data_IF_568288781426
#
_entry.id   IF_568288781426
#
_cell.length_a   1.000
_cell.length_b   1.000
_cell.length_c   1.000
_cell.angle_alpha   90.00
_cell.angle_beta   90.00
_cell.angle_gamma   90.00
#
_symmetry.space_group_name_H-M   'P 1'
#
loop_
_entity.id
_entity.type
_entity.pdbx_description
1 polymer ?
#
# COMPACT_ATOMS: atom_id res chain seq x y z
N UNK A 1 -13.05 -47.70 -15.20
CA UNK A 1 -11.66 -47.59 -14.46
C UNK A 1 -13.20 -46.12 -13.22
N UNK A 2 -14.18 -46.67 -12.74
CA UNK A 2 -15.35 -45.93 -12.92
C UNK A 2 -15.34 -45.22 -11.80
N UNK A 3 -15.74 -43.59 -11.76
CA UNK A 3 -16.18 -42.63 -11.00
C UNK A 3 -17.70 -42.72 -10.60
N UNK A 4 -17.09 -43.75 -9.29
CA UNK A 4 -18.56 -43.33 -7.75
C UNK A 4 -18.55 -41.96 -7.33
N UNK A 5 -19.55 -41.73 -7.71
CA UNK A 5 -19.85 -40.64 -7.03
C UNK A 5 -20.77 -40.76 -5.90
N UNK A 6 -20.81 -40.52 -4.76
CA UNK A 6 -21.11 -41.00 -3.54
C UNK A 6 -22.88 -40.48 -3.50
N UNK A 7 -24.42 -41.70 -3.70
CA UNK A 7 -25.27 -41.22 -3.64
C UNK A 7 -25.50 -40.92 -2.19
N UNK A 8 -26.53 -39.43 -2.33
CA UNK A 8 -26.79 -38.81 -0.64
C UNK A 8 -27.74 -39.89 0.00
N UNK A 9 -27.39 -40.86 0.72
CA UNK A 9 -28.60 -41.28 1.68
C UNK A 9 -29.55 -40.76 2.46
N UNK A 10 -30.76 -40.52 1.59
CA UNK A 10 -31.92 -39.76 1.87
C UNK A 10 -33.21 -40.35 3.19
N UNK A 11 -32.45 -41.28 3.42
CA UNK A 11 -33.04 -41.88 4.63
C UNK A 11 -32.86 -41.09 6.39
N UNK A 12 -32.21 -40.35 6.19
CA UNK A 12 -31.77 -39.10 7.87
C UNK A 12 -32.42 -37.86 7.28
N UNK A 13 -33.31 -37.56 6.74
CA UNK A 13 -33.39 -35.83 6.58
C UNK A 13 -34.60 -35.65 7.99
N UNK A 14 -35.15 -36.49 8.74
CA UNK A 14 -35.44 -36.50 9.87
C UNK A 14 -34.93 -35.74 11.30
N UNK A 15 -33.31 -35.94 11.14
CA UNK A 15 -32.41 -35.03 11.91
C UNK A 15 -32.00 -33.80 12.12
N UNK A 16 -32.50 -32.97 11.09
CA UNK A 16 -31.98 -31.79 10.95
C UNK A 16 -32.97 -30.92 12.20
N UNK A 17 -31.77 -30.31 13.16
CA UNK A 17 -31.96 -29.64 13.96
C UNK A 17 -32.15 -27.95 13.20
N UNK A 18 -34.00 -28.10 12.97
CA UNK A 18 -33.83 -26.78 12.72
C UNK A 18 -34.79 -26.17 13.97
N UNK A 19 -34.65 -26.05 15.11
CA UNK A 19 -34.49 -25.73 16.37
C UNK A 19 -33.77 -24.07 16.05
N UNK A 20 -34.21 -23.20 15.52
CA UNK A 20 -33.78 -21.89 15.50
C UNK A 20 -33.72 -21.46 16.98
N UNK A 21 -32.35 -21.81 17.62
CA UNK A 21 -32.44 -21.57 19.06
C UNK A 21 -32.23 -20.14 18.99
N UNK A 22 -32.68 -19.63 20.20
CA UNK A 22 -33.15 -18.17 20.86
C UNK A 22 -31.89 -17.57 20.95
N UNK A 23 -30.39 -18.22 21.06
CA UNK A 23 -28.96 -17.47 21.26
C UNK A 23 -28.74 -16.67 19.46
N UNK A 24 -29.53 -17.25 18.48
CA UNK A 24 -29.22 -16.40 17.34
C UNK A 24 -29.23 -14.67 17.70
N UNK A 25 -30.29 -14.49 17.71
CA UNK A 25 -30.97 -13.30 17.77
C UNK A 25 -29.79 -12.10 19.11
N UNK A 26 -29.51 -13.21 19.66
CA UNK A 26 -28.47 -12.13 21.06
C UNK A 26 -26.75 -11.55 20.66
N UNK A 27 -26.60 -11.59 19.04
CA UNK A 27 -25.66 -11.90 18.48
C UNK A 27 -25.60 -10.23 17.38
N UNK A 28 -27.11 -9.79 17.22
CA UNK A 28 -27.02 -8.34 16.88
C UNK A 28 -27.59 -7.29 17.99
N UNK A 29 -27.62 -7.69 19.36
CA UNK A 29 -28.01 -6.57 20.16
C UNK A 29 -27.48 -5.61 21.16
N UNK A 30 -25.83 -6.64 21.02
CA UNK A 30 -24.32 -5.40 21.38
C UNK A 30 -24.37 -4.16 20.53
N UNK A 31 -25.10 -3.63 19.95
CA UNK A 31 -24.87 -2.50 19.64
C UNK A 31 -23.78 -1.63 21.34
N UNK A 32 -22.37 -1.67 21.21
CA UNK A 32 -21.83 -1.44 22.44
C UNK A 32 -22.61 -0.25 23.00
N UNK A 33 -23.12 -0.36 24.38
CA UNK A 33 -23.54 0.68 25.22
C UNK A 33 -23.00 2.02 24.87
N UNK A 34 -21.19 2.30 24.73
CA UNK A 34 -20.59 3.16 24.70
C UNK A 34 -20.53 4.02 23.12
N UNK A 35 -21.54 3.40 21.41
CA UNK A 35 -22.26 4.05 20.90
C UNK A 35 -23.18 5.05 21.18
N UNK A 36 -24.13 4.08 22.03
CA UNK A 36 -25.24 5.03 22.40
C UNK A 36 -24.88 6.04 23.18
N UNK A 37 -24.28 6.40 24.14
CA UNK A 37 -23.60 6.79 25.00
C UNK A 37 -23.47 8.35 24.57
N UNK A 38 -22.29 7.42 23.19
CA UNK A 38 -20.84 8.61 22.73
C UNK A 38 -22.30 9.56 21.27
N UNK A 39 -23.43 8.82 21.43
CA UNK A 39 -24.56 9.80 20.31
C UNK A 39 -25.20 10.76 21.17
N UNK A 40 -25.46 10.37 22.29
CA UNK A 40 -26.59 11.51 23.21
C UNK A 40 -25.38 12.61 24.06
N UNK A 41 -24.12 12.15 23.64
CA UNK A 41 -23.23 13.19 24.02
C UNK A 41 -23.07 14.40 22.75
N UNK A 42 -23.30 15.83 23.31
CA UNK A 42 -23.54 16.61 22.12
C UNK A 42 -21.79 17.00 21.74
N UNK A 43 -20.95 16.98 22.50
CA UNK A 43 -19.44 17.29 22.54
C UNK A 43 -19.19 15.77 21.26
N UNK A 44 -19.32 14.51 21.29
CA UNK A 44 -19.24 14.19 20.45
C UNK A 44 -19.64 13.68 18.99
N UNK A 45 -21.07 14.12 18.94
CA UNK A 45 -21.56 14.74 17.99
C UNK A 45 -20.69 15.60 16.97
N UNK A 46 -20.59 16.60 17.90
CA UNK A 46 -19.70 18.11 17.30
C UNK A 46 -18.90 17.35 16.54
N UNK A 47 -17.97 16.71 16.99
CA UNK A 47 -16.74 16.27 16.99
C UNK A 47 -16.98 15.26 15.86
N UNK A 48 -17.94 14.58 15.49
CA UNK A 48 -18.59 13.65 14.36
C UNK A 48 -18.39 14.49 13.21
N UNK A 49 -19.42 15.52 13.70
CA UNK A 49 -19.53 16.62 11.95
C UNK A 49 -18.56 17.27 11.65
N UNK A 50 -17.46 17.93 12.18
CA UNK A 50 -16.60 18.25 12.25
C UNK A 50 -15.45 17.65 11.46
N UNK A 51 -15.13 16.52 11.70
CA UNK A 51 -13.91 15.17 11.17
C UNK A 51 -14.88 15.12 9.83
N UNK A 52 -16.34 14.67 9.53
CA UNK A 52 -16.71 14.28 8.39
C UNK A 52 -16.70 15.66 7.39
N UNK A 53 -16.84 17.20 8.09
CA UNK A 53 -17.11 18.02 7.14
C UNK A 53 -15.19 18.91 6.97
N UNK A 54 -14.09 18.21 7.62
CA UNK A 54 -12.90 18.88 7.26
C UNK A 54 -12.11 17.19 6.37
N UNK A 55 -12.98 16.36 6.56
CA UNK A 55 -12.72 14.74 5.78
C UNK A 55 -13.07 15.31 4.25
N UNK A 56 -14.36 15.91 3.93
CA UNK A 56 -15.05 16.26 2.89
C UNK A 56 -14.46 17.30 2.11
N UNK A 57 -14.16 18.31 3.26
CA UNK A 57 -13.24 19.62 2.76
C UNK A 57 -11.93 19.26 1.71
N UNK A 58 -11.33 18.17 2.77
CA UNK A 58 -10.18 17.94 2.01
C UNK A 58 -10.24 17.10 0.87
N UNK A 59 -11.30 16.37 0.80
CA UNK A 59 -11.31 15.56 -0.37
C UNK A 59 -11.48 16.67 -1.77
N UNK A 60 -12.19 17.73 -1.69
CA UNK A 60 -12.36 18.09 -3.05
C UNK A 60 -11.54 19.33 -3.00
N UNK A 61 -11.07 19.87 -1.91
CA UNK A 61 -9.94 21.00 -2.19
C UNK A 61 -8.52 20.26 -2.39
N UNK A 62 -8.06 18.98 -1.69
CA UNK A 62 -6.34 18.31 -1.71
C UNK A 62 -7.02 17.04 -1.75
N UNK A 63 -7.19 16.27 -3.37
CA UNK A 63 -7.43 15.44 -2.79
C UNK A 63 -6.01 14.73 -3.14
N UNK A 64 -4.79 15.31 -3.97
CA UNK A 64 -3.30 14.61 -3.72
C UNK A 64 -2.95 14.56 -2.10
N UNK A 65 -3.67 15.25 -1.66
CA UNK A 65 -3.15 15.14 -0.38
C UNK A 65 -3.13 13.69 0.16
N UNK A 66 -4.44 13.06 0.08
CA UNK A 66 -5.32 11.84 0.49
C UNK A 66 -4.23 10.80 -0.23
N UNK A 67 -4.14 11.18 -1.83
CA UNK A 67 -3.79 9.92 -2.37
C UNK A 67 -1.85 9.69 -1.78
N UNK A 68 -1.33 10.79 -1.75
CA UNK A 68 -0.20 10.78 -1.45
C UNK A 68 0.32 10.34 0.52
N UNK A 69 -0.53 10.69 1.20
CA UNK A 69 -0.53 9.95 2.53
C UNK A 69 -0.73 8.08 2.21
N UNK A 70 -1.68 7.93 1.25
CA UNK A 70 -1.87 6.51 1.33
C UNK A 70 -0.44 5.83 0.52
N UNK A 71 -0.14 6.55 -0.30
CA UNK A 71 1.03 6.05 -0.79
C UNK A 71 2.54 5.90 0.46
N UNK A 72 2.38 6.81 1.06
CA UNK A 72 3.54 7.24 2.26
C UNK A 72 3.57 6.42 3.06
N UNK A 73 2.10 5.81 3.42
CA UNK A 73 1.78 4.50 4.33
C UNK A 73 1.80 3.28 3.75
N UNK A 74 1.59 3.10 2.65
CA UNK A 74 2.22 1.95 1.66
C UNK A 74 3.69 1.63 1.70
N UNK A 75 3.79 2.38 1.41
CA UNK A 75 5.51 2.25 1.46
C UNK A 75 6.10 1.78 2.50
N UNK A 76 5.84 2.29 3.61
CA UNK A 76 6.23 1.85 4.88
C UNK A 76 5.93 0.77 5.52
N UNK A 77 4.83 0.37 5.16
CA UNK A 77 4.20 -1.07 5.37
C UNK A 77 5.09 -1.81 4.97
N UNK A 78 5.22 -1.87 3.47
CA UNK A 78 5.77 -2.69 2.65
C UNK A 78 7.46 -3.06 3.32
N UNK A 79 7.63 -1.93 4.20
CA UNK A 79 9.41 -2.23 4.86
C UNK A 79 10.18 -1.78 4.07
N UNK A 80 10.31 -0.84 3.13
CA UNK A 80 10.53 0.18 2.16
C UNK A 80 11.39 1.47 3.34
N UNK A 81 12.03 2.19 3.31
CA UNK A 81 12.75 3.36 3.60
C UNK A 81 13.08 4.08 2.33
N UNK A 82 12.41 5.23 2.41
CA UNK A 82 12.54 6.68 0.77
C UNK A 82 14.15 6.97 1.64
N UNK A 83 14.73 6.80 0.69
CA UNK A 83 16.33 7.31 0.62
C UNK A 83 16.37 8.40 -0.74
N UNK A 84 17.38 9.11 -0.44
CA UNK A 84 17.99 10.09 -1.59
C UNK A 84 19.22 10.49 -1.69
N UNK A 85 20.03 10.85 -3.01
CA UNK A 85 20.95 10.42 -2.99
C UNK A 85 21.42 11.73 -3.99
N UNK A 86 22.28 12.80 -3.52
CA UNK A 86 22.21 13.52 -4.31
C UNK A 86 24.01 13.91 -5.54
N UNK A 87 23.84 14.02 -6.56
CA UNK A 87 24.87 13.85 -7.17
C UNK A 87 26.22 15.19 -6.66
N UNK A 88 27.37 15.70 -7.07
CA UNK A 88 28.11 16.20 -6.89
C UNK A 88 28.01 17.87 -8.27
N UNK A 89 26.85 17.28 -9.09
CA UNK A 89 26.34 18.38 -9.59
C UNK A 89 24.31 19.03 -9.24
N UNK A 90 24.41 18.59 -8.02
CA UNK A 90 23.21 18.74 -7.55
C UNK A 90 22.30 18.22 -7.98
N UNK A 91 22.05 16.83 -8.82
CA UNK A 91 20.90 15.89 -9.49
C UNK A 91 21.04 15.07 -8.35
N UNK A 92 19.41 14.78 -8.04
CA UNK A 92 18.57 14.17 -6.94
C UNK A 92 18.25 13.12 -7.23
N UNK A 93 18.45 11.90 -6.95
CA UNK A 93 17.65 10.64 -6.91
C UNK A 93 17.00 10.02 -5.97
N UNK A 94 15.97 9.59 -6.17
CA UNK A 94 15.00 9.37 -4.89
C UNK A 94 14.86 7.52 -5.49
N UNK A 95 14.64 6.83 -3.98
CA UNK A 95 14.32 5.69 -3.94
C UNK A 95 13.55 4.76 -2.92
N UNK A 96 13.24 3.70 -2.79
CA UNK A 96 12.57 3.18 -1.77
C UNK A 96 13.82 1.95 -1.69
N UNK A 97 14.13 1.66 -0.63
CA UNK A 97 14.92 0.64 -0.27
C UNK A 97 14.73 -0.09 0.72
N UNK A 98 14.78 -1.40 0.79
CA UNK A 98 14.42 -1.99 2.06
C UNK A 98 15.35 -3.39 1.92
N UNK A 99 15.57 -3.64 3.44
CA UNK A 99 16.69 -4.18 3.87
C UNK A 99 18.14 -3.60 3.87
N UNK A 100 19.05 -4.10 4.03
CA UNK A 100 20.62 -3.25 3.37
C UNK A 100 21.23 -4.43 2.57
N UNK A 101 22.59 -4.02 1.79
CA UNK A 101 23.03 -4.65 0.96
C UNK A 101 24.12 -5.34 1.79
N UNK A 102 24.51 -6.84 1.52
CA UNK A 102 25.08 -7.48 2.38
C UNK A 102 26.24 -7.79 0.55
N UNK A 103 27.37 -8.26 1.29
CA UNK A 103 28.42 -8.52 0.29
C UNK A 103 28.11 -10.02 -0.21
N UNK A 104 28.09 -10.90 -1.19
CA UNK A 104 28.29 -11.68 -1.92
C UNK A 104 26.65 -12.18 -1.81
N UNK A 105 25.53 -11.32 -1.72
CA UNK A 105 23.91 -11.63 -1.72
C UNK A 105 23.70 -10.71 -2.53
N UNK A 106 22.60 -11.37 -3.72
CA UNK A 106 22.07 -10.70 -4.91
C UNK A 106 20.95 -9.46 -4.10
N UNK A 107 21.04 -7.96 -5.07
CA UNK A 107 20.06 -7.18 -4.76
C UNK A 107 19.13 -7.24 -5.90
N UNK A 108 18.05 -6.68 -5.56
CA UNK A 108 16.84 -6.53 -6.79
C UNK A 108 16.72 -4.95 -7.08
N UNK A 109 16.93 -4.10 -8.14
CA UNK A 109 16.15 -3.32 -9.02
C UNK A 109 14.83 -3.52 -9.64
N UNK A 110 14.44 -2.47 -8.88
CA UNK A 110 12.87 -2.31 -9.73
C UNK A 110 13.21 -1.10 -9.63
N UNK A 111 12.01 -0.85 -11.33
CA UNK A 111 12.27 0.04 -12.36
C UNK A 111 10.62 0.55 -12.88
N UNK A 112 10.07 1.53 -12.51
CA UNK A 112 9.00 2.08 -12.72
C UNK A 112 8.69 2.23 -14.20
N UNK A 113 7.74 2.17 -14.88
CA UNK A 113 7.04 2.73 -16.71
C UNK A 113 6.88 3.97 -15.90
N UNK A 114 6.62 4.42 -17.56
CA UNK A 114 5.78 5.41 -17.66
C UNK A 114 4.78 6.43 -16.81
N UNK A 115 4.60 7.75 -16.48
CA UNK A 115 4.13 7.87 -15.13
C UNK A 115 3.99 7.30 -13.66
N UNK A 116 4.77 6.30 -13.43
CA UNK A 116 4.89 5.81 -12.44
C UNK A 116 5.88 6.14 -11.55
N UNK A 117 5.98 5.65 -9.88
CA UNK A 117 7.16 5.84 -9.03
C UNK A 117 7.06 5.20 -8.32
N UNK A 118 8.22 4.52 -7.61
CA UNK A 118 8.62 3.92 -6.44
C UNK A 118 7.62 3.46 -5.77
N UNK A 119 6.54 4.28 -5.44
CA UNK A 119 5.26 3.50 -4.53
C UNK A 119 4.49 2.23 -4.78
N UNK A 120 4.74 2.29 -7.13
CA UNK A 120 4.00 0.82 -7.27
C UNK A 120 4.24 -0.26 -7.16
N UNK A 121 6.06 -0.13 -6.17
CA UNK A 121 6.36 -1.61 -6.11
C UNK A 121 5.91 -1.91 -4.41
N UNK A 122 5.54 -0.99 -3.35
CA UNK A 122 5.06 -1.30 -2.51
C UNK A 122 4.52 -2.63 -1.90
N UNK A 123 3.69 -3.10 -2.89
CA UNK A 123 2.64 -4.59 -2.45
C UNK A 123 3.31 -5.59 -3.16
N UNK A 124 4.66 -5.35 -4.31
CA UNK A 124 5.24 -6.76 -4.49
C UNK A 124 6.28 -6.86 -3.14
N UNK A 125 7.16 -5.40 -2.81
CA UNK A 125 8.38 -5.57 -2.08
C UNK A 125 7.82 -6.11 -0.94
N UNK A 126 6.74 -5.68 0.05
CA UNK A 126 6.43 -6.40 1.03
C UNK A 126 6.08 -7.85 0.96
N UNK A 127 6.08 -8.36 -0.21
CA UNK A 127 6.13 -10.24 0.03
C UNK A 127 7.22 -10.59 -0.27
N UNK A 128 8.63 -9.93 -0.23
CA UNK A 128 10.14 -10.64 -0.87
C UNK A 128 10.11 -10.88 1.25
N UNK A 129 11.04 -11.74 1.18
CA UNK A 129 11.59 -12.36 2.20
C UNK A 129 12.54 -10.96 3.04
N UNK A 130 12.16 -10.95 4.55
CA UNK A 130 12.91 -9.80 5.70
C UNK A 130 14.30 -9.59 4.72
N UNK A 131 15.61 -10.81 4.51
CA UNK A 131 16.54 -10.11 3.93
C UNK A 131 16.83 -10.12 2.44
N UNK A 132 16.06 -9.81 1.90
CA UNK A 132 16.31 -9.80 0.46
C UNK A 132 16.27 -8.13 0.39
N UNK A 133 17.46 -7.42 -0.26
CA UNK A 133 17.50 -6.37 -0.22
C UNK A 133 17.17 -5.80 -2.00
N UNK A 134 16.28 -5.08 -1.49
CA UNK A 134 15.66 -4.27 -2.75
C UNK A 134 15.12 -3.13 -3.19
N UNK A 135 15.41 -2.51 -3.99
CA UNK A 135 15.73 -0.93 -4.37
C UNK A 135 14.62 -0.61 -5.26
N UNK A 136 13.31 0.18 -4.77
CA UNK A 136 12.42 0.60 -6.08
C UNK A 136 13.23 1.98 -6.35
N UNK A 137 13.62 1.91 -8.00
CA UNK A 137 14.36 3.77 -8.22
C UNK A 137 12.69 4.68 -8.95
N UNK A 138 12.86 5.52 -8.37
CA UNK A 138 12.62 6.96 -9.21
C UNK A 138 13.27 7.14 -9.96
N UNK A 139 12.95 7.11 -11.61
CA UNK A 139 13.51 7.30 -12.60
C UNK A 139 13.56 8.76 -13.11
N UNK A 140 14.64 9.25 -13.60
CA UNK A 140 14.66 10.89 -14.10
C UNK A 140 13.28 11.47 -14.34
N UNK A 141 12.89 12.66 -13.84
CA UNK A 141 11.75 13.12 -14.68
C UNK A 141 10.46 12.57 -13.81
N UNK A 142 10.71 11.67 -12.90
CA UNK A 142 9.35 11.16 -12.50
C UNK A 142 9.33 10.56 -10.76
N UNK A 143 8.18 10.68 -9.82
CA UNK A 143 8.44 10.44 -8.68
C UNK A 143 8.79 12.34 -7.87
N UNK A 144 10.21 11.56 -6.90
CA UNK A 144 11.04 12.50 -6.72
C UNK A 144 12.59 12.63 -6.76
N UNK A 145 12.77 12.37 -7.94
CA UNK A 145 14.23 12.62 -8.59
C UNK A 145 13.74 13.83 -9.59
N UNK A 146 15.03 14.33 -9.75
CA UNK A 146 14.84 15.38 -10.33
C UNK A 146 14.59 15.37 -12.01
N UNK A 147 13.97 16.31 -12.40
CA UNK A 147 13.99 16.21 -13.80
C UNK A 147 15.19 16.57 -14.49
N UNK A 148 15.14 16.23 -15.44
CA UNK A 148 16.38 16.00 -16.74
C UNK A 148 16.37 17.40 -17.18
N UNK A 149 17.53 18.46 -17.46
CA UNK A 149 17.54 19.70 -18.22
C UNK A 149 16.97 19.59 -19.41
N UNK A 150 16.93 20.67 -19.79
CA UNK A 150 16.11 20.87 -21.40
C UNK A 150 17.73 20.28 -22.46
N UNK A 151 17.26 19.44 -22.88
CA UNK A 151 18.23 19.04 -24.06
C UNK A 151 18.73 17.72 -23.24
N UNK A 152 18.40 17.36 -22.32
CA UNK A 152 19.04 16.15 -21.85
C UNK A 152 18.36 14.59 -22.71
N UNK A 153 19.13 13.59 -22.86
CA UNK A 153 18.70 12.61 -23.56
C UNK A 153 17.85 11.72 -22.43
N UNK A 154 16.42 11.71 -22.48
CA UNK A 154 15.12 11.10 -22.08
C UNK A 154 15.36 9.80 -22.15
N UNK A 155 15.21 9.74 -23.04
CA UNK A 155 15.16 8.07 -24.10
C UNK A 155 16.17 6.89 -22.72
N UNK A 156 16.14 5.57 -23.13
CA UNK A 156 16.51 4.54 -22.10
C UNK A 156 18.01 4.75 -22.25
N UNK A 157 18.60 5.15 -23.05
CA UNK A 157 20.23 5.43 -22.63
C UNK A 157 20.79 6.50 -21.74
N UNK A 158 19.72 7.34 -22.23
CA UNK A 158 20.29 8.74 -21.09
C UNK A 158 19.59 8.37 -19.70
N UNK A 159 18.73 7.47 -19.76
CA UNK A 159 17.93 6.96 -18.31
C UNK A 159 19.34 6.28 -17.44
N UNK A 160 19.68 5.20 -18.72
CA UNK A 160 20.51 4.40 -18.00
C UNK A 160 21.89 4.71 -17.44
N UNK A 161 22.04 6.14 -18.63
CA UNK A 161 23.75 6.52 -18.23
C UNK A 161 23.58 7.53 -16.82
N UNK A 162 22.35 7.97 -16.66
CA UNK A 162 22.23 8.63 -15.13
C UNK A 162 21.88 7.72 -13.80
N UNK A 163 21.64 6.52 -14.39
CA UNK A 163 21.39 5.91 -13.14
C UNK A 163 22.83 5.26 -12.72
N UNK A 164 24.23 5.22 -13.83
CA UNK A 164 24.91 4.39 -13.70
C UNK A 164 25.96 5.84 -12.86
N UNK A 165 25.62 6.80 -12.65
CA UNK A 165 26.12 7.69 -11.96
C UNK A 165 25.97 7.49 -10.21
N UNK A 166 25.06 7.27 -9.67
CA UNK A 166 25.06 6.54 -8.39
C UNK A 166 25.37 5.26 -7.86
N UNK A 167 24.97 4.60 -9.09
CA UNK A 167 25.61 3.13 -8.36
C UNK A 167 26.81 2.61 -8.83
N UNK A 168 27.84 3.41 -8.21
CA UNK A 168 29.30 2.32 -8.27
C UNK A 168 29.83 1.75 -7.74
#
# INVERSE_FOLDING_TARGET
MDSEEPLLDLSNIHQLPYTLSVGTMELLEEVPLLSLKLLGNPASVALAMATAVTSLYIYFAYPRLLVQMYFRIAVRLSGMRLRTVTDDKGFTFTFGERSQQVQGRPSILLLHGFSADHFMWAPIVQKFAPDVHAVALDLPGHGFTSDPADGDDIGFEGQLHRMRQVWK
#
